data_IF_520764022487
#
_entry.id   IF_520764022487
#
_cell.length_a   1.000
_cell.length_b   1.000
_cell.length_c   1.000
_cell.angle_alpha   90.00
_cell.angle_beta   90.00
_cell.angle_gamma   90.00
#
_symmetry.space_group_name_H-M   'P 1'
#
loop_
_entity.id
_entity.type
_entity.pdbx_description
1 polymer ?
#
# COMPACT_ATOMS: atom_id res chain seq x y z
N UNK A 1 -9.27 36.56 -21.80
CA UNK A 1 -9.98 36.72 -22.87
C UNK A 1 -8.25 36.45 -24.15
N UNK A 2 -8.07 35.17 -24.18
CA UNK A 2 -7.36 34.36 -25.05
C UNK A 2 -7.81 33.49 -26.32
N UNK A 3 -9.62 33.29 -26.06
CA UNK A 3 -10.15 32.26 -26.98
C UNK A 3 -10.76 33.63 -28.53
N UNK A 4 -10.51 34.09 -28.60
CA UNK A 4 -10.70 34.95 -29.74
C UNK A 4 -9.83 34.98 -30.78
N UNK A 5 -8.75 34.45 -30.43
CA UNK A 5 -7.44 34.64 -31.47
C UNK A 5 -7.13 33.37 -31.75
N UNK A 6 -7.84 32.24 -31.12
CA UNK A 6 -7.45 30.73 -31.55
C UNK A 6 -8.69 30.65 -32.34
N UNK A 7 -9.60 31.17 -32.47
CA UNK A 7 -11.20 31.53 -33.38
C UNK A 7 -10.79 32.29 -34.61
N UNK A 8 -9.87 33.22 -34.28
CA UNK A 8 -9.70 33.55 -35.58
C UNK A 8 -8.70 32.86 -36.93
N UNK A 9 -7.54 32.61 -35.91
CA UNK A 9 -7.00 31.24 -36.35
C UNK A 9 -7.49 30.03 -37.12
N UNK A 10 -8.63 29.92 -36.72
CA UNK A 10 -9.36 28.73 -37.28
C UNK A 10 -10.16 28.87 -38.46
N UNK A 11 -10.83 30.61 -38.37
CA UNK A 11 -11.94 30.83 -39.40
C UNK A 11 -11.18 31.66 -40.71
N UNK A 12 -9.98 31.74 -40.64
CA UNK A 12 -9.30 32.57 -41.41
C UNK A 12 -9.07 31.59 -42.67
N UNK A 13 -8.86 30.44 -42.54
CA UNK A 13 -8.16 28.74 -43.32
C UNK A 13 -9.83 28.49 -43.78
N UNK A 14 -10.55 28.60 -43.41
CA UNK A 14 -11.80 27.89 -43.39
C UNK A 14 -12.64 28.68 -44.30
N UNK A 15 -12.45 29.96 -44.33
CA UNK A 15 -12.87 31.23 -45.26
C UNK A 15 -11.94 31.00 -46.61
N UNK A 16 -10.81 30.66 -46.81
CA UNK A 16 -9.95 31.21 -47.97
C UNK A 16 -10.96 29.73 -48.65
N UNK A 17 -10.85 28.54 -48.28
CA UNK A 17 -11.44 27.47 -48.30
C UNK A 17 -12.23 27.51 -49.32
N UNK A 18 -13.17 27.98 -49.18
CA UNK A 18 -14.75 28.31 -49.32
C UNK A 18 -14.94 29.14 -50.44
N UNK A 19 -13.97 30.27 -50.61
CA UNK A 19 -13.61 31.78 -51.03
C UNK A 19 -12.44 30.76 -52.84
N UNK A 20 -11.61 30.11 -52.41
CA UNK A 20 -11.17 30.01 -53.58
C UNK A 20 -11.91 28.05 -54.46
N UNK A 21 -12.06 28.15 -55.26
CA UNK A 21 -12.46 26.99 -56.03
C UNK A 21 -11.44 26.33 -56.49
N UNK A 22 -10.08 26.38 -56.04
CA UNK A 22 -8.90 25.34 -56.48
C UNK A 22 -9.32 23.92 -55.17
N UNK A 23 -9.20 23.25 -56.05
CA UNK A 23 -9.24 22.03 -55.18
C UNK A 23 -7.31 22.13 -54.41
N UNK A 24 -6.39 22.72 -54.95
CA UNK A 24 -5.26 22.23 -54.04
C UNK A 24 -5.65 23.17 -52.61
N UNK A 25 -6.25 24.47 -52.95
CA UNK A 25 -6.40 25.07 -51.45
C UNK A 25 -6.97 24.37 -50.88
N UNK A 26 -8.20 23.80 -50.98
CA UNK A 26 -9.23 23.10 -50.17
C UNK A 26 -8.11 22.07 -49.51
N UNK A 27 -7.33 21.33 -50.29
CA UNK A 27 -6.20 20.37 -49.63
C UNK A 27 -5.21 20.54 -48.59
N UNK A 28 -5.20 22.08 -49.08
CA UNK A 28 -3.70 22.27 -48.15
C UNK A 28 -4.69 22.98 -46.65
N UNK A 29 -6.16 23.52 -46.66
CA UNK A 29 -6.55 24.04 -45.78
C UNK A 29 -6.64 23.05 -44.84
N UNK A 30 -7.47 21.65 -45.55
CA UNK A 30 -7.63 20.67 -45.05
C UNK A 30 -6.57 20.35 -44.13
N UNK A 31 -5.09 19.61 -44.73
CA UNK A 31 -4.24 19.68 -44.02
C UNK A 31 -3.40 20.06 -43.18
N UNK A 32 -3.30 21.86 -43.20
CA UNK A 32 -3.17 22.97 -41.93
C UNK A 32 -4.39 22.44 -40.69
N UNK A 33 -5.53 22.58 -41.13
CA UNK A 33 -6.58 22.49 -39.93
C UNK A 33 -6.04 20.69 -39.40
N UNK A 34 -5.58 19.76 -39.84
CA UNK A 34 -5.54 18.13 -39.21
C UNK A 34 -4.57 18.12 -38.20
N UNK A 35 -3.40 19.04 -39.01
CA UNK A 35 -2.05 19.33 -38.08
C UNK A 35 -2.44 20.12 -36.55
N UNK A 36 -3.31 21.32 -37.07
CA UNK A 36 -3.59 22.67 -35.73
C UNK A 36 -4.74 21.61 -34.66
N UNK A 37 -5.63 20.35 -35.15
CA UNK A 37 -5.99 19.63 -34.65
C UNK A 37 -5.71 18.71 -33.68
N UNK A 38 -4.63 18.06 -34.34
CA UNK A 38 -3.62 16.92 -33.89
C UNK A 38 -2.85 17.76 -32.68
N UNK A 39 -1.92 18.98 -33.04
CA UNK A 39 -1.61 19.84 -31.62
C UNK A 39 -2.19 20.41 -30.78
N UNK A 40 -3.58 20.59 -31.42
CA UNK A 40 -4.76 20.64 -29.87
C UNK A 40 -4.72 19.19 -29.18
N UNK A 41 -5.11 18.21 -29.95
CA UNK A 41 -5.35 17.14 -29.29
C UNK A 41 -4.49 16.75 -28.30
N UNK A 42 -3.22 16.38 -29.21
CA UNK A 42 -1.78 16.16 -28.50
C UNK A 42 -1.03 16.87 -27.41
N UNK A 43 -0.92 18.49 -27.77
CA UNK A 43 -0.09 19.43 -27.26
C UNK A 43 -0.89 20.02 -26.09
N UNK A 44 -2.33 19.79 -26.03
CA UNK A 44 -2.98 19.84 -24.83
C UNK A 44 -3.13 18.55 -23.89
N UNK A 45 -1.89 17.85 -23.61
CA UNK A 45 -2.11 16.88 -22.91
C UNK A 45 -2.93 17.41 -21.61
N UNK A 46 -4.11 16.70 -21.33
CA UNK A 46 -5.19 17.01 -20.40
C UNK A 46 -4.31 16.81 -19.25
N UNK A 47 -3.56 17.17 -18.85
CA UNK A 47 -3.34 17.52 -16.92
C UNK A 47 -4.61 17.27 -16.47
N UNK A 48 -5.61 16.28 -16.34
CA UNK A 48 -6.71 16.23 -15.47
C UNK A 48 -5.45 16.08 -14.31
N UNK A 49 -5.86 17.45 -13.32
CA UNK A 49 -5.44 17.23 -11.67
C UNK A 49 -6.19 15.94 -11.89
N UNK A 50 -5.70 14.62 -11.46
CA UNK A 50 -6.54 13.85 -10.80
C UNK A 50 -6.35 14.35 -9.16
N UNK A 51 -7.36 14.51 -8.48
CA UNK A 51 -7.38 15.30 -7.09
C UNK A 51 -5.83 14.27 -6.53
N UNK A 52 -5.63 15.24 -6.10
CA UNK A 52 -4.07 14.64 -5.23
C UNK A 52 -4.87 14.04 -3.66
N UNK A 53 -4.94 12.95 -4.02
CA UNK A 53 -5.84 12.09 -2.87
C UNK A 53 -4.54 12.51 -1.83
N UNK A 54 -5.00 13.33 -0.54
CA UNK A 54 -3.87 13.70 0.19
C UNK A 54 -3.70 13.05 0.96
N UNK A 55 -2.05 12.43 0.54
CA UNK A 55 -1.73 11.33 1.25
C UNK A 55 -1.34 11.88 2.58
N UNK A 56 -2.51 11.61 3.34
CA UNK A 56 -2.43 11.59 4.67
C UNK A 56 -0.61 11.61 5.12
N UNK A 57 -1.18 12.38 5.94
CA UNK A 57 0.31 13.05 6.46
C UNK A 57 1.64 12.65 6.72
N UNK A 58 2.59 12.19 6.04
CA UNK A 58 4.09 12.02 6.69
C UNK A 58 3.74 10.58 7.64
N UNK A 59 3.44 9.79 7.70
CA UNK A 59 3.38 8.74 8.26
C UNK A 59 4.65 8.40 8.69
N UNK A 60 5.57 9.40 9.40
CA UNK A 60 6.81 8.88 10.05
C UNK A 60 6.71 7.24 10.37
N UNK A 61 7.63 6.66 9.23
CA UNK A 61 7.35 5.15 9.15
C UNK A 61 8.58 4.68 10.54
N UNK A 62 7.22 4.80 11.98
CA UNK A 62 7.88 4.30 12.70
C UNK A 62 8.85 2.81 12.78
N UNK A 63 9.90 2.71 13.03
CA UNK A 63 10.42 1.59 13.01
C UNK A 63 10.45 0.61 13.72
N UNK A 64 10.05 -0.85 13.02
CA UNK A 64 9.36 -2.05 13.59
C UNK A 64 9.32 -2.09 14.81
N UNK A 65 10.24 -1.57 15.80
CA UNK A 65 10.72 -1.57 17.11
C UNK A 65 9.68 -0.59 17.37
N UNK A 66 9.62 0.38 16.93
CA UNK A 66 8.62 1.57 18.06
C UNK A 66 7.44 1.06 17.96
N UNK A 67 6.89 0.50 16.54
CA UNK A 67 5.65 0.13 16.06
C UNK A 67 4.98 -1.32 17.15
N UNK A 68 6.34 -1.61 17.95
CA UNK A 68 5.82 -3.23 18.51
C UNK A 68 5.94 -2.99 19.85
N UNK A 69 6.67 -1.69 20.77
CA UNK A 69 6.51 -0.82 21.69
C UNK A 69 5.12 -0.36 21.74
N UNK A 70 4.65 0.81 20.99
CA UNK A 70 3.64 1.47 20.71
C UNK A 70 2.59 -0.16 21.18
N UNK A 71 2.59 -0.97 20.22
CA UNK A 71 1.42 -2.40 20.28
C UNK A 71 1.69 -2.91 21.97
N UNK A 72 2.47 -2.88 22.81
CA UNK A 72 2.54 -3.22 23.56
C UNK A 72 1.85 -2.34 25.27
N UNK A 73 2.72 -1.35 24.80
CA UNK A 73 1.80 -0.64 25.33
C UNK A 73 0.15 -0.52 25.27
N UNK A 74 -0.20 -0.42 24.14
CA UNK A 74 -1.57 -0.34 23.86
C UNK A 74 -2.18 -2.04 24.64
N UNK A 75 -1.53 -3.00 24.66
CA UNK A 75 -2.05 -4.34 24.92
C UNK A 75 -2.07 -4.22 26.37
N UNK A 76 -1.37 -3.23 27.02
CA UNK A 76 -1.18 -3.16 29.15
C UNK A 76 -2.90 -2.48 28.79
N UNK A 77 -3.73 -1.50 28.15
CA UNK A 77 -4.97 -1.13 28.74
C UNK A 77 -6.10 -1.90 27.93
N UNK A 78 -5.48 -3.04 26.63
CA UNK A 78 -6.97 -2.88 25.99
C UNK A 78 -6.71 -4.44 25.51
N UNK A 79 -7.52 -5.03 25.50
CA UNK A 79 -7.65 -6.57 24.92
C UNK A 79 -7.56 -6.70 23.98
N UNK A 80 -7.70 -5.97 22.79
CA UNK A 80 -7.55 -6.57 21.49
C UNK A 80 -6.38 -6.28 20.75
N UNK A 81 -5.58 -5.26 22.08
CA UNK A 81 -3.63 -5.06 21.30
C UNK A 81 -3.21 -6.56 21.89
N UNK A 82 -3.65 -6.85 23.04
CA UNK A 82 -3.54 -8.44 23.47
C UNK A 82 -3.53 -9.51 22.72
N UNK A 83 -4.46 -9.06 21.78
CA UNK A 83 -4.72 -10.83 21.26
C UNK A 83 -4.19 -10.29 19.99
N UNK A 84 -3.76 -9.01 19.23
CA UNK A 84 -2.98 -8.83 18.38
C UNK A 84 -1.40 -9.34 18.50
N UNK A 85 -0.89 -9.13 20.00
CA UNK A 85 0.35 -9.46 20.74
C UNK A 85 0.14 -10.93 20.21
N UNK A 86 -0.83 -11.74 20.82
CA UNK A 86 -0.89 -13.48 20.73
C UNK A 86 -0.52 -13.98 19.22
N UNK A 87 -1.70 -13.40 18.35
CA UNK A 87 -1.57 -13.68 17.09
C UNK A 87 -0.39 -13.70 16.46
N UNK A 88 0.49 -12.41 17.20
CA UNK A 88 2.08 -12.64 16.11
C UNK A 88 3.38 -13.50 16.85
N UNK A 89 2.53 -13.80 17.78
CA UNK A 89 2.92 -15.01 18.49
C UNK A 89 3.22 -16.54 18.49
N UNK A 90 1.70 -16.50 18.13
CA UNK A 90 1.15 -17.47 17.45
C UNK A 90 2.22 -17.72 16.03
N UNK A 91 1.79 -17.09 15.01
CA UNK A 91 2.51 -16.64 13.59
C UNK A 91 3.84 -16.94 13.74
N UNK A 92 4.54 -16.58 15.07
CA UNK A 92 6.23 -16.79 14.55
C UNK A 92 6.10 -18.57 15.04
N UNK A 93 5.51 -19.50 15.82
CA UNK A 93 5.82 -20.81 15.74
C UNK A 93 5.10 -21.44 14.22
N UNK A 94 3.97 -20.91 14.35
CA UNK A 94 3.50 -21.48 12.18
C UNK A 94 4.46 -21.11 11.72
N UNK A 95 5.48 -20.14 11.42
CA UNK A 95 6.42 -19.65 10.76
C UNK A 95 7.88 -20.70 10.78
N UNK A 96 8.03 -21.54 12.27
CA UNK A 96 8.99 -22.66 12.24
C UNK A 96 8.19 -24.21 11.67
N UNK A 97 7.06 -24.04 11.96
CA UNK A 97 6.25 -25.33 11.10
C UNK A 97 6.30 -25.41 9.57
N UNK A 98 6.81 -26.83 8.96
CA UNK A 98 6.42 -27.18 7.96
C UNK A 98 4.94 -27.01 6.96
N UNK A 99 3.60 -26.67 8.38
CA UNK A 99 2.76 -26.19 7.53
C UNK A 99 2.19 -24.87 8.64
N UNK A 100 2.30 -23.73 7.97
CA UNK A 100 2.17 -22.65 8.67
C UNK A 100 0.36 -22.93 8.73
N UNK A 101 -0.73 -22.90 8.20
CA UNK A 101 -1.96 -22.96 8.15
C UNK A 101 -2.33 -23.82 9.07
N UNK A 102 -2.38 -25.29 8.73
CA UNK A 102 -2.50 -26.21 10.15
C UNK A 102 -1.76 -25.82 11.09
N UNK A 103 -0.32 -25.18 11.86
CA UNK A 103 -0.53 -24.79 12.72
C UNK A 103 -0.84 -23.66 13.46
N UNK A 104 -0.99 -23.08 12.73
CA UNK A 104 -1.66 -21.41 13.69
C UNK A 104 -2.78 -21.98 13.47
N UNK A 105 -3.65 -22.92 13.50
CA UNK A 105 -4.84 -22.90 13.77
C UNK A 105 -5.20 -24.09 14.65
N UNK A 106 -4.00 -24.82 14.56
CA UNK A 106 -3.93 -25.91 15.85
C UNK A 106 -3.47 -25.11 17.11
N UNK A 107 -2.20 -24.00 17.27
CA UNK A 107 -2.17 -23.18 17.97
C UNK A 107 -3.03 -22.21 18.67
N UNK A 108 -3.88 -22.35 18.18
CA UNK A 108 -5.54 -21.32 18.29
C UNK A 108 -6.30 -21.86 19.41
N UNK A 109 -6.34 -23.75 18.86
CA UNK A 109 -7.38 -24.20 19.97
C UNK A 109 -6.67 -25.41 21.12
N UNK A 110 -5.45 -25.61 20.57
CA UNK A 110 -4.15 -26.42 21.57
C UNK A 110 -2.73 -25.19 21.47
N UNK A 111 -3.56 -24.35 23.09
CA UNK A 111 -2.00 -23.38 22.92
C UNK A 111 -0.71 -24.05 23.98
N UNK A 112 0.34 -23.40 23.39
CA UNK A 112 1.62 -23.83 23.37
C UNK A 112 2.03 -23.23 25.14
N UNK A 113 2.58 -23.95 25.86
CA UNK A 113 3.23 -23.47 26.67
C UNK A 113 3.40 -21.92 27.03
N UNK A 114 3.99 -20.97 26.27
CA UNK A 114 4.23 -19.55 25.89
C UNK A 114 2.87 -19.01 25.45
N UNK A 115 1.76 -19.43 25.05
CA UNK A 115 0.34 -18.77 24.82
C UNK A 115 -0.18 -19.03 25.89
N UNK A 116 -0.39 -19.82 26.55
CA UNK A 116 -0.79 -20.21 28.12
C UNK A 116 -0.42 -19.20 29.42
N UNK A 117 1.33 -19.37 29.38
CA UNK A 117 1.63 -18.30 29.58
C UNK A 117 1.59 -16.67 30.02
N UNK A 118 1.03 -16.79 28.44
CA UNK A 118 0.43 -15.03 27.81
C UNK A 118 -1.40 -14.99 28.33
N UNK A 119 -1.53 -16.08 28.06
CA UNK A 119 -3.06 -16.00 28.53
C UNK A 119 -3.23 -16.04 30.20
N UNK A 120 -2.41 -16.03 30.69
CA UNK A 120 -2.22 -16.77 31.97
C UNK A 120 -2.91 -15.35 33.39
N UNK A 121 -3.56 -15.98 34.20
CA UNK A 121 -4.77 -14.53 34.60
C UNK A 121 -2.89 -13.71 35.49
N UNK A 122 -2.82 -12.62 35.85
CA UNK A 122 -1.89 -11.21 36.31
C UNK A 122 -2.02 -10.31 35.52
N UNK A 123 -0.36 -9.74 35.99
CA UNK A 123 0.26 -8.69 34.68
C UNK A 123 0.67 -9.62 33.47
N UNK A 124 0.16 -8.49 32.52
CA UNK A 124 -0.11 -8.77 31.05
C UNK A 124 1.61 -8.44 31.32
N UNK A 125 2.03 -7.76 31.55
CA UNK A 125 3.28 -7.24 31.42
C UNK A 125 4.43 -8.74 30.89
N UNK A 126 4.17 -8.96 32.91
CA UNK A 126 5.16 -10.54 33.36
C UNK A 126 4.62 -11.50 32.30
N UNK A 127 3.79 -11.80 31.89
CA UNK A 127 3.12 -12.57 31.03
C UNK A 127 3.68 -12.60 29.86
N UNK A 128 3.35 -11.67 29.44
CA UNK A 128 4.50 -11.71 28.09
C UNK A 128 5.52 -11.65 27.94
N UNK A 129 6.10 -11.37 29.40
CA UNK A 129 8.07 -11.79 29.42
C UNK A 129 7.94 -13.03 29.63
N UNK A 130 7.50 -13.69 30.65
CA UNK A 130 7.60 -15.82 30.55
C UNK A 130 7.01 -16.17 29.18
N UNK A 131 6.36 -15.52 28.14
CA UNK A 131 6.08 -15.92 26.96
C UNK A 131 6.98 -16.34 25.87
N UNK A 132 7.79 -15.01 25.94
CA UNK A 132 8.95 -14.75 25.28
C UNK A 132 10.31 -15.54 25.62
N UNK A 133 10.20 -15.49 26.97
CA UNK A 133 11.22 -16.77 27.75
C UNK A 133 11.11 -17.83 26.66
N UNK A 134 9.87 -18.80 27.30
CA UNK A 134 10.22 -19.57 26.99
C UNK A 134 9.64 -19.83 25.17
N UNK A 135 9.24 -18.94 24.65
CA UNK A 135 9.59 -18.95 22.93
C UNK A 135 10.99 -18.68 22.62
N UNK A 136 11.97 -18.13 23.03
CA UNK A 136 13.56 -17.88 23.07
C UNK A 136 13.95 -19.15 23.14
N UNK A 137 13.36 -20.21 24.10
CA UNK A 137 14.15 -21.21 24.61
C UNK A 137 14.03 -22.47 23.07
N UNK A 138 12.66 -22.19 22.86
CA UNK A 138 12.33 -23.16 21.89
C UNK A 138 12.81 -22.57 20.78
N UNK A 139 12.75 -21.46 20.51
CA UNK A 139 13.71 -21.43 19.12
C UNK A 139 14.90 -21.74 18.68
N UNK A 140 15.76 -21.82 20.53
CA UNK A 140 17.11 -21.90 20.45
C UNK A 140 17.22 -23.68 20.75
N UNK A 141 16.09 -24.36 20.98
CA UNK A 141 16.27 -25.81 20.84
C UNK A 141 16.06 -26.37 19.38
N UNK A 142 15.23 -25.73 18.95
CA UNK A 142 14.89 -25.95 17.26
C UNK A 142 16.17 -25.43 15.89
N UNK A 143 16.77 -24.39 16.81
CA UNK A 143 17.42 -24.24 16.16
C UNK A 143 18.90 -25.43 16.43
N UNK A 144 19.08 -25.66 17.34
CA UNK A 144 20.26 -26.77 17.49
C UNK A 144 19.85 -28.51 17.20
N UNK A 145 18.54 -28.47 16.87
CA UNK A 145 18.33 -29.94 16.18
C UNK A 145 17.99 -29.78 14.67
N UNK A 146 18.33 -28.82 14.38
CA UNK A 146 18.25 -28.46 12.26
C UNK A 146 19.58 -28.43 12.08
N UNK A 147 20.90 -28.11 12.70
CA UNK A 147 21.80 -28.41 12.59
C UNK A 147 22.88 -29.65 12.76
N UNK A 148 22.01 -30.50 14.08
CA UNK A 148 22.88 -31.75 14.15
C UNK A 148 21.72 -33.02 13.21
N UNK A 149 21.34 -32.81 12.41
CA UNK A 149 20.87 -33.62 11.21
C UNK A 149 21.62 -33.41 9.80
#
# INVERSE_FOLDING_TARGET
MRFNYALAIAVIPLLMAIVAGSYLVRWLAVLVLGVLLAFILFGFEIHVPLPKRERLGKVERKTDVERVVTLIERAKKGKVARSLLEEKIVGIYATLSDDYNKSFHSLTSEPNEAIEALRSEGDFLDNLEKALKILEEDLHENRRGKFQG
#
